data_IF_934270282800
#
_entry.id   IF_934270282800
#
_cell.length_a   1.000
_cell.length_b   1.000
_cell.length_c   1.000
_cell.angle_alpha   90.00
_cell.angle_beta   90.00
_cell.angle_gamma   90.00
#
_symmetry.space_group_name_H-M   'P 1'
#
loop_
_entity.id
_entity.type
_entity.pdbx_description
1 polymer ?
#
# COMPACT_ATOMS: atom_id res chain seq x y z
N UNK A 1 3.56 12.43 -12.51
CA UNK A 1 2.10 12.12 -12.60
C UNK A 1 1.31 11.90 -11.73
N UNK A 2 0.20 12.52 -11.32
CA UNK A 2 -1.13 11.98 -10.36
C UNK A 2 -1.53 11.20 -10.83
N UNK A 3 -1.82 10.12 -10.44
CA UNK A 3 -2.82 8.93 -10.89
C UNK A 3 -4.35 9.72 -11.16
N UNK A 4 -4.73 10.18 -10.12
CA UNK A 4 -6.27 11.12 -10.68
C UNK A 4 -5.80 12.08 -11.82
N UNK A 5 -4.96 12.08 -12.36
CA UNK A 5 -4.71 13.10 -13.91
C UNK A 5 -4.92 12.11 -15.33
N UNK A 6 -4.54 11.04 -14.91
CA UNK A 6 -4.55 9.54 -15.59
C UNK A 6 -5.71 10.37 -17.16
N UNK A 7 -7.01 10.67 -17.26
CA UNK A 7 -7.33 10.67 -17.86
C UNK A 7 -7.05 11.67 -18.97
N UNK A 8 -6.82 13.25 -18.20
CA UNK A 8 -6.43 14.30 -18.98
C UNK A 8 -4.89 14.00 -19.30
N UNK A 9 -4.13 13.32 -19.31
CA UNK A 9 -2.39 13.10 -19.61
C UNK A 9 -2.03 12.16 -20.90
N UNK A 10 -1.88 13.07 -21.85
CA UNK A 10 -1.16 12.59 -23.30
C UNK A 10 -0.22 11.65 -22.58
N UNK A 11 -0.76 9.97 -22.52
CA UNK A 11 0.61 9.25 -22.36
C UNK A 11 1.08 8.77 -23.60
N UNK A 12 1.11 9.26 -24.81
CA UNK A 12 1.85 8.95 -25.54
C UNK A 12 3.38 9.28 -25.57
N UNK A 13 3.56 10.46 -24.93
CA UNK A 13 4.43 11.38 -25.15
C UNK A 13 5.91 10.47 -24.15
N UNK A 14 5.31 9.60 -23.23
CA UNK A 14 6.62 8.82 -22.76
C UNK A 14 6.63 7.30 -22.92
N UNK A 15 7.92 6.78 -22.51
CA UNK A 15 8.13 5.74 -23.13
C UNK A 15 7.78 4.23 -21.99
N UNK A 16 8.22 4.91 -20.53
CA UNK A 16 7.42 4.16 -19.67
C UNK A 16 6.56 4.69 -18.75
N UNK A 17 5.50 3.72 -18.48
CA UNK A 17 4.62 4.09 -17.44
C UNK A 17 4.45 3.20 -16.47
N UNK A 18 5.28 3.58 -15.10
CA UNK A 18 5.57 2.93 -13.50
C UNK A 18 4.35 3.05 -13.04
N UNK A 19 3.66 2.17 -12.45
CA UNK A 19 2.51 1.83 -11.44
C UNK A 19 2.76 1.04 -10.54
N UNK A 20 3.18 1.69 -9.26
CA UNK A 20 3.61 1.38 -7.87
C UNK A 20 2.18 0.44 -7.17
N UNK A 21 2.80 0.05 -6.24
CA UNK A 21 1.80 -1.01 -5.65
C UNK A 21 0.75 -0.66 -4.76
N UNK A 22 0.85 1.10 -4.24
CA UNK A 22 0.00 1.76 -3.69
C UNK A 22 -1.21 2.74 -4.54
N UNK A 23 -0.66 2.63 -5.89
CA UNK A 23 -1.94 3.07 -6.87
C UNK A 23 -3.43 2.61 -6.12
N UNK A 24 -4.58 3.54 -6.96
CA UNK A 24 -5.31 3.47 -7.12
C UNK A 24 -6.29 2.48 -8.01
N UNK A 25 -6.12 1.61 -7.72
CA UNK A 25 -6.20 0.57 -8.91
C UNK A 25 -8.00 0.63 -9.42
N UNK A 26 -9.18 0.83 -8.37
CA UNK A 26 -10.10 1.40 -8.69
C UNK A 26 -9.96 2.53 -9.53
N UNK A 27 -9.77 3.70 -9.86
CA UNK A 27 -9.71 5.02 -10.56
C UNK A 27 -8.47 4.44 -11.90
N UNK A 28 -7.76 3.51 -11.69
CA UNK A 28 -7.07 2.98 -13.03
C UNK A 28 -8.01 1.17 -13.85
N UNK A 29 -9.10 0.92 -12.89
CA UNK A 29 -10.15 0.10 -13.58
C UNK A 29 -10.85 1.06 -13.98
N UNK A 30 -11.76 2.17 -13.66
CA UNK A 30 -12.20 3.02 -14.03
C UNK A 30 -12.11 3.55 -16.02
N UNK A 31 -11.03 3.88 -15.36
CA UNK A 31 -9.68 4.59 -16.33
C UNK A 31 -8.84 3.47 -17.79
N UNK A 32 -9.23 2.35 -17.46
CA UNK A 32 -8.50 1.50 -18.41
C UNK A 32 -8.73 0.96 -19.63
N UNK A 33 -9.10 2.11 -20.31
CA UNK A 33 -8.86 2.28 -21.85
C UNK A 33 -7.76 3.00 -22.11
N UNK A 34 -7.58 4.34 -21.44
CA UNK A 34 -6.74 5.13 -21.20
C UNK A 34 -5.07 4.34 -21.48
N UNK A 35 -5.15 3.05 -20.14
CA UNK A 35 -3.83 2.23 -20.34
C UNK A 35 -4.00 1.51 -21.52
N UNK A 36 -5.15 0.87 -21.56
CA UNK A 36 -5.11 0.08 -23.01
C UNK A 36 -4.90 1.02 -24.43
N UNK A 37 -5.13 2.32 -24.35
CA UNK A 37 -4.66 3.19 -25.91
C UNK A 37 -3.22 2.88 -25.58
N UNK A 38 -2.83 3.55 -24.65
CA UNK A 38 -1.07 3.33 -24.51
C UNK A 38 -0.45 2.51 -24.99
N UNK A 39 -0.41 1.04 -23.84
CA UNK A 39 -0.45 -0.20 -24.89
C UNK A 39 -0.17 -0.17 -26.08
N UNK A 40 -1.16 -0.13 -26.22
CA UNK A 40 -1.82 -0.56 -27.92
C UNK A 40 -0.93 0.31 -29.06
N UNK A 41 -0.31 1.77 -28.29
CA UNK A 41 0.08 2.72 -29.07
C UNK A 41 2.36 2.09 -29.31
N UNK A 42 1.93 1.02 -28.44
CA UNK A 42 3.83 0.69 -28.28
C UNK A 42 3.99 1.00 -27.08
N UNK A 43 3.60 1.82 -26.03
CA UNK A 43 4.47 1.95 -24.66
C UNK A 43 4.55 0.43 -24.24
N UNK A 44 5.42 0.93 -22.87
CA UNK A 44 5.82 -0.07 -21.95
C UNK A 44 5.29 0.74 -20.69
N UNK A 45 4.70 -0.16 -19.79
CA UNK A 45 3.82 -0.12 -18.58
C UNK A 45 4.99 -1.20 -17.60
N UNK A 46 4.94 -0.46 -16.40
CA UNK A 46 6.10 -1.52 -15.68
C UNK A 46 4.59 -1.29 -14.16
N UNK A 47 4.16 -2.59 -14.03
CA UNK A 47 3.40 -2.60 -12.69
C UNK A 47 3.94 -3.42 -11.73
N UNK A 48 4.28 -2.92 -10.63
CA UNK A 48 5.02 -3.32 -9.33
C UNK A 48 4.06 -3.78 -7.80
N UNK A 49 3.18 -4.69 -8.11
CA UNK A 49 2.28 -4.88 -6.59
C UNK A 49 1.68 -5.88 -7.09
N UNK A 50 0.25 -5.63 -6.16
CA UNK A 50 -0.52 -6.81 -6.27
C UNK A 50 -1.58 -6.48 -7.12
N UNK A 51 -2.12 -7.05 -8.35
CA UNK A 51 -3.27 -6.99 -8.67
C UNK A 51 -4.47 -7.15 -8.01
N UNK A 52 -5.51 -6.39 -7.99
CA UNK A 52 -6.38 -6.81 -7.32
C UNK A 52 -7.70 -6.49 -8.16
N UNK A 53 -7.48 -5.74 -9.51
CA UNK A 53 -8.87 -5.16 -10.00
C UNK A 53 -8.31 -5.41 -11.64
N UNK A 54 -9.47 -5.32 -12.72
CA UNK A 54 -8.75 -5.59 -13.96
C UNK A 54 -8.85 -4.32 -14.41
N UNK A 55 -7.80 -3.75 -14.49
CA UNK A 55 -7.29 -3.04 -15.34
C UNK A 55 -6.33 -2.84 -16.43
N UNK A 56 -5.52 -3.89 -16.01
CA UNK A 56 -4.29 -3.95 -16.49
C UNK A 56 -4.59 -5.13 -17.73
N UNK A 57 -3.90 -5.22 -19.23
CA UNK A 57 -4.51 -6.16 -20.04
C UNK A 57 -3.45 -7.32 -19.97
N UNK A 58 -4.31 -8.98 -20.09
CA UNK A 58 -3.47 -9.90 -19.96
C UNK A 58 -3.05 -10.42 -18.95
N UNK A 59 -3.17 -9.66 -17.50
CA UNK A 59 -2.57 -9.84 -16.84
C UNK A 59 -3.53 -10.70 -15.58
N UNK A 60 -3.23 -11.31 -14.83
CA UNK A 60 -4.36 -12.15 -13.53
C UNK A 60 -4.30 -11.79 -12.54
N UNK A 61 -4.89 -11.73 -11.10
CA UNK A 61 -4.90 -11.10 -9.75
C UNK A 61 -4.03 -12.09 -9.00
N UNK A 62 -3.20 -11.12 -8.03
CA UNK A 62 -2.39 -11.88 -7.36
C UNK A 62 -2.38 -13.00 -6.25
N UNK A 63 -1.60 -13.88 -6.14
CA UNK A 63 -1.72 -15.48 -5.43
C UNK A 63 -0.53 -15.00 -4.30
N UNK A 64 -1.10 -15.08 -3.10
CA UNK A 64 0.04 -14.99 -2.01
C UNK A 64 0.56 -16.52 -2.19
N UNK A 65 2.06 -16.75 -1.37
CA UNK A 65 2.74 -17.85 -1.33
C UNK A 65 1.38 -18.35 -0.71
N UNK A 66 1.35 -19.77 0.03
CA UNK A 66 0.84 -20.47 0.59
C UNK A 66 1.21 -20.85 1.78
N UNK A 67 2.57 -20.47 1.87
CA UNK A 67 3.57 -21.15 2.71
C UNK A 67 4.77 -20.39 3.25
N UNK A 68 4.50 -19.37 3.44
CA UNK A 68 5.51 -18.56 3.88
C UNK A 68 6.84 -18.69 4.31
N UNK A 69 7.89 -18.96 4.28
CA UNK A 69 9.05 -18.99 4.82
C UNK A 69 10.46 -18.21 4.10
N UNK A 70 11.40 -18.41 4.61
CA UNK A 70 13.12 -17.66 4.38
C UNK A 70 13.03 -18.80 2.80
N UNK A 71 12.81 -20.20 3.07
CA UNK A 71 13.14 -20.35 2.17
C UNK A 71 11.78 -20.13 0.72
N UNK A 72 10.79 -20.52 0.60
CA UNK A 72 10.03 -20.27 0.07
C UNK A 72 10.00 -18.48 -0.42
N UNK A 73 10.93 -17.49 -0.02
CA UNK A 73 11.36 -16.08 -0.25
C UNK A 73 12.44 -16.08 -0.96
N UNK A 74 13.31 -17.20 -1.78
CA UNK A 74 14.68 -17.32 -1.95
C UNK A 74 14.17 -17.07 -3.80
N UNK A 75 14.30 -16.03 -4.62
CA UNK A 75 15.01 -15.54 -6.02
C UNK A 75 15.80 -17.15 -6.20
N UNK A 76 15.15 -18.20 -7.04
CA UNK A 76 15.69 -19.50 -7.17
C UNK A 76 16.45 -19.34 -9.03
N UNK A 77 16.28 -18.43 -9.37
CA UNK A 77 16.72 -18.68 -10.91
C UNK A 77 15.85 -16.63 -11.66
N UNK A 78 16.71 -16.67 -12.34
CA UNK A 78 17.19 -15.18 -12.89
C UNK A 78 17.05 -16.10 -14.65
N UNK A 79 16.34 -14.89 -15.59
CA UNK A 79 16.42 -15.02 -16.99
C UNK A 79 17.59 -14.18 -17.19
N UNK A 80 18.17 -14.69 -18.44
CA UNK A 80 19.54 -13.85 -19.06
C UNK A 80 18.93 -13.02 -20.31
N UNK A 81 18.49 -11.72 -18.91
CA UNK A 81 17.47 -10.94 -19.92
C UNK A 81 18.56 -9.15 -19.25
N UNK A 82 18.31 -8.17 -20.31
CA UNK A 82 18.78 -6.67 -20.34
C UNK A 82 19.01 -6.49 -18.59
N UNK A 83 17.46 -6.48 -17.82
CA UNK A 83 16.76 -5.62 -16.67
C UNK A 83 17.92 -6.71 -15.46
N UNK A 84 18.29 -8.07 -15.72
CA UNK A 84 18.90 -8.61 -14.51
C UNK A 84 19.96 -8.80 -14.79
N UNK A 85 21.07 -8.11 -16.04
CA UNK A 85 22.22 -8.86 -15.66
C UNK A 85 23.28 -7.68 -15.12
N UNK A 86 24.14 -8.90 -14.35
CA UNK A 86 25.13 -8.97 -13.53
C UNK A 86 24.71 -8.78 -12.31
N UNK A 87 23.12 -8.99 -11.99
CA UNK A 87 22.49 -9.37 -10.93
C UNK A 87 21.89 -10.59 -10.09
N UNK A 88 22.60 -10.64 -9.22
CA UNK A 88 22.43 -12.00 -8.36
C UNK A 88 21.26 -12.25 -7.56
N UNK A 89 20.81 -13.05 -7.37
CA UNK A 89 19.56 -13.81 -6.87
C UNK A 89 19.79 -13.34 -5.08
N UNK A 90 20.72 -13.57 -4.47
CA UNK A 90 20.62 -13.63 -3.28
C UNK A 90 20.47 -11.91 -2.83
N UNK A 91 20.73 -11.24 -3.83
CA UNK A 91 20.83 -9.29 -3.48
C UNK A 91 19.48 -9.34 -3.97
N UNK A 92 18.84 -9.90 -4.42
CA UNK A 92 17.41 -9.88 -5.11
C UNK A 92 16.10 -10.52 -3.57
N UNK A 93 16.79 -11.43 -2.84
CA UNK A 93 16.50 -12.06 -1.46
C UNK A 93 16.63 -11.65 -0.69
N UNK A 94 18.22 -10.97 -0.40
CA UNK A 94 18.10 -10.38 0.76
C UNK A 94 18.24 -8.61 0.93
N UNK A 95 17.72 -8.12 2.25
CA UNK A 95 18.24 -6.81 2.65
C UNK A 95 18.10 -6.74 4.37
N UNK A 96 19.62 -6.94 4.13
CA UNK A 96 20.05 -6.69 5.65
C UNK A 96 20.11 -8.60 6.22
N UNK A 97 20.05 -9.29 5.60
CA UNK A 97 19.59 -10.55 5.60
C UNK A 97 18.16 -11.07 6.23
N UNK A 98 17.18 -10.23 5.97
CA UNK A 98 15.84 -10.68 5.76
C UNK A 98 15.27 -11.02 4.34
N UNK A 99 14.37 -12.12 4.14
CA UNK A 99 13.33 -12.06 2.65
C UNK A 99 12.54 -11.37 2.85
N UNK A 100 11.99 -11.82 1.81
CA UNK A 100 10.31 -11.59 1.31
C UNK A 100 9.92 -10.04 0.75
N UNK A 101 10.89 -9.07 1.08
CA UNK A 101 10.54 -8.02 -0.15
C UNK A 101 10.42 -8.20 -1.35
N UNK A 102 11.39 -8.78 -1.81
CA UNK A 102 11.18 -8.94 -3.81
C UNK A 102 10.07 -9.10 -3.97
N UNK A 103 9.61 -10.71 -3.50
CA UNK A 103 8.04 -10.92 -3.37
C UNK A 103 7.76 -11.85 -2.38
N UNK A 104 6.38 -12.22 -2.35
CA UNK A 104 5.72 -13.03 -1.64
C UNK A 104 4.52 -13.69 -2.31
N UNK A 105 4.35 -13.82 -2.95
CA UNK A 105 3.52 -14.53 -3.88
C UNK A 105 3.44 -14.37 -5.94
N UNK A 106 2.79 -14.76 -6.81
CA UNK A 106 3.07 -14.29 -7.87
C UNK A 106 1.77 -13.93 -8.52
N UNK A 107 1.51 -13.96 -10.00
CA UNK A 107 0.97 -13.38 -10.66
C UNK A 107 0.88 -15.00 -11.65
N UNK A 108 -0.82 -15.19 -11.92
CA UNK A 108 -0.64 -16.50 -13.25
C UNK A 108 -0.39 -15.87 -14.46
N UNK A 109 0.28 -16.26 -15.66
CA UNK A 109 1.02 -16.20 -16.66
C UNK A 109 0.09 -15.78 -17.63
N UNK A 110 -0.22 -14.90 -18.23
CA UNK A 110 -1.11 -14.98 -19.32
C UNK A 110 -0.52 -15.52 -20.24
N UNK A 111 -0.89 -16.19 -22.07
CA UNK A 111 -0.33 -16.88 -22.82
C UNK A 111 0.73 -16.30 -23.25
N UNK A 112 1.66 -17.17 -23.18
CA UNK A 112 3.01 -16.08 -24.26
C UNK A 112 4.16 -15.22 -23.46
N UNK A 113 3.64 -15.34 -22.20
CA UNK A 113 4.52 -14.20 -21.34
C UNK A 113 5.93 -15.19 -21.09
N UNK A 114 7.13 -13.71 -21.15
CA UNK A 114 8.72 -14.20 -20.63
C UNK A 114 8.88 -14.30 -19.30
N UNK A 115 8.80 -15.41 -18.56
CA UNK A 115 9.19 -15.32 -17.03
C UNK A 115 10.59 -14.76 -16.91
N UNK A 116 10.64 -13.83 -16.15
CA UNK A 116 11.81 -13.38 -15.82
C UNK A 116 12.63 -13.58 -15.24
N UNK A 117 11.93 -13.55 -13.80
CA UNK A 117 12.47 -14.25 -11.94
C UNK A 117 11.55 -15.42 -11.87
N UNK A 118 11.98 -16.24 -11.09
CA UNK A 118 10.71 -17.54 -10.00
C UNK A 118 11.99 -17.01 -8.79
N UNK A 119 10.89 -17.67 -7.33
CA UNK A 119 11.24 -17.85 -6.36
C UNK A 119 11.48 -19.55 -6.11
N UNK A 120 11.95 -20.12 -5.56
CA UNK A 120 11.94 -21.29 -4.97
C UNK A 120 11.85 -22.58 -5.20
N UNK A 121 9.95 -21.98 -5.10
CA UNK A 121 8.99 -22.79 -5.57
C UNK A 121 8.36 -23.13 -6.85
N UNK A 122 8.86 -22.43 -7.50
CA UNK A 122 8.73 -22.13 -9.34
C UNK A 122 7.78 -20.97 -9.50
N UNK A 123 7.16 -20.55 -8.77
CA UNK A 123 6.29 -19.23 -8.77
C UNK A 123 7.21 -18.33 -9.53
N UNK A 124 6.47 -17.72 -10.45
CA UNK A 124 7.05 -16.43 -12.21
C UNK A 124 6.64 -15.08 -11.24
N UNK A 125 7.22 -14.17 -10.21
CA UNK A 125 7.11 -13.37 -9.94
C UNK A 125 7.42 -11.94 -10.99
N UNK A 126 8.64 -12.19 -11.65
CA UNK A 126 8.47 -10.97 -12.45
C UNK A 126 8.27 -11.93 -14.19
N UNK A 127 7.74 -11.03 -14.72
CA UNK A 127 7.53 -11.41 -16.00
C UNK A 127 7.20 -10.32 -17.44
N UNK A 128 7.87 -10.41 -18.55
CA UNK A 128 7.24 -9.37 -19.66
C UNK A 128 5.81 -10.15 -20.57
N UNK A 129 5.15 -9.41 -20.88
CA UNK A 129 4.02 -9.96 -21.67
C UNK A 129 4.04 -8.64 -23.14
N UNK A 130 4.16 -8.95 -24.11
CA UNK A 130 4.54 -8.94 -25.22
C UNK A 130 2.98 -9.00 -26.27
N UNK A 131 2.23 -9.77 -26.34
CA UNK A 131 1.10 -10.51 -26.52
C UNK A 131 -0.12 -9.99 -26.44
N UNK A 132 -0.34 -8.86 -25.07
CA UNK A 132 -1.94 -9.05 -24.68
C UNK A 132 -1.94 -7.52 -25.45
N UNK A 133 -1.49 -6.75 -26.04
CA UNK A 133 -1.22 -5.32 -26.41
C UNK A 133 -0.15 -5.72 -27.95
N UNK A 134 -0.18 -4.19 -28.60
CA UNK A 134 0.65 -4.24 -29.30
C UNK A 134 2.18 -3.43 -28.09
N UNK A 135 1.69 -3.24 -27.07
CA UNK A 135 3.18 -2.48 -26.00
C UNK A 135 3.28 -3.29 -25.70
N UNK A 136 4.57 -3.45 -24.53
CA UNK A 136 4.97 -4.35 -23.19
C UNK A 136 4.43 -4.32 -22.08
N UNK A 137 4.31 -4.77 -21.34
CA UNK A 137 3.69 -4.81 -19.89
C UNK A 137 4.99 -5.58 -19.16
N UNK A 138 5.61 -4.97 -18.15
CA UNK A 138 6.66 -5.93 -17.53
C UNK A 138 5.54 -5.97 -15.81
N UNK A 139 5.29 -7.17 -15.27
CA UNK A 139 4.80 -7.09 -13.99
C UNK A 139 5.35 -7.61 -13.16
N UNK A 140 6.13 -7.30 -11.80
CA UNK A 140 6.51 -7.73 -10.73
C UNK A 140 5.49 -7.36 -9.38
N UNK A 141 5.44 -8.95 -8.89
CA UNK A 141 4.73 -9.22 -7.19
C UNK A 141 5.01 -8.87 -6.55
N UNK A 142 5.27 -7.71 -6.07
CA UNK A 142 5.99 -6.89 -4.82
C UNK A 142 5.66 -5.19 -5.53
N UNK A 143 7.02 -4.15 -4.46
CA UNK A 143 7.27 -2.92 -4.78
C UNK A 143 7.59 -3.20 -6.35
N UNK A 144 7.76 -2.06 -7.22
CA UNK A 144 7.99 -1.79 -8.09
C UNK A 144 9.75 -2.15 -7.80
N UNK A 145 10.09 -2.43 -9.32
CA UNK A 145 12.02 -2.65 -9.45
C UNK A 145 12.72 -1.49 -9.34
N UNK A 146 12.42 -0.29 -9.48
CA UNK A 146 13.38 1.05 -9.46
C UNK A 146 13.54 1.01 -8.05
N UNK A 147 12.75 0.94 -7.00
CA UNK A 147 13.04 1.10 -5.32
C UNK A 147 14.48 0.35 -5.14
N UNK A 148 15.25 -0.29 -5.73
CA UNK A 148 16.51 -0.93 -5.73
C UNK A 148 17.63 -0.01 -5.97
N UNK A 149 17.33 1.27 -6.42
CA UNK A 149 18.20 2.09 -7.46
C UNK A 149 19.33 2.73 -5.99
N UNK A 150 18.79 2.52 -5.21
CA UNK A 150 19.58 3.23 -3.63
C UNK A 150 19.80 1.69 -3.03
N UNK A 151 20.26 0.53 -3.69
CA UNK A 151 20.96 -0.69 -2.89
C UNK A 151 22.47 -0.58 -3.05
N UNK A 152 23.26 -0.92 -1.92
CA UNK A 152 24.67 -1.20 -1.96
C UNK A 152 25.63 -2.13 -2.51
N UNK A 153 24.26 -3.06 -3.11
CA UNK A 153 24.73 -4.47 -3.48
C UNK A 153 24.16 -4.72 -5.30
N UNK A 154 24.64 -5.73 -5.88
CA UNK A 154 24.32 -5.67 -7.74
C UNK A 154 22.43 -5.44 -7.63
N UNK A 155 21.60 -5.98 -6.84
CA UNK A 155 20.11 -5.18 -7.13
C UNK A 155 20.26 -3.61 -7.53
N UNK A 156 21.49 -2.75 -7.32
CA UNK A 156 21.24 -1.68 -7.49
C UNK A 156 21.55 -0.95 -8.90
N UNK A 157 21.87 -2.39 -10.11
CA UNK A 157 21.90 -1.91 -11.09
C UNK A 157 20.24 -1.88 -11.82
N UNK A 158 19.44 -2.64 -11.17
CA UNK A 158 18.24 -2.74 -11.26
C UNK A 158 17.44 -1.43 -12.24
N UNK A 159 17.69 -0.79 -11.37
CA UNK A 159 16.02 0.62 -11.89
C UNK A 159 17.34 1.71 -13.10
N UNK A 160 18.77 1.36 -13.34
CA UNK A 160 19.29 1.89 -14.72
C UNK A 160 18.70 1.09 -15.46
N UNK A 161 19.00 -0.27 -15.58
CA UNK A 161 18.70 -1.32 -16.80
C UNK A 161 17.55 -1.15 -17.48
N UNK A 162 16.29 -1.38 -15.99
CA UNK A 162 15.02 -0.95 -16.60
C UNK A 162 14.65 -0.25 -17.65
N UNK A 163 15.02 1.07 -16.59
CA UNK A 163 14.55 2.35 -17.64
C UNK A 163 15.18 2.23 -18.69
N UNK A 164 16.24 1.80 -18.88
CA UNK A 164 17.13 2.00 -20.25
C UNK A 164 16.62 1.21 -21.57
N UNK A 165 16.35 -0.83 -20.87
CA UNK A 165 15.73 -1.30 -22.01
C UNK A 165 14.32 -1.00 -21.88
N UNK A 166 13.39 -0.32 -21.28
CA UNK A 166 12.03 0.00 -21.28
C UNK A 166 12.05 1.09 -22.51
N UNK A 167 13.29 1.75 -22.55
CA UNK A 167 13.53 2.84 -23.62
C UNK A 167 13.14 2.09 -25.23
N UNK A 168 14.26 1.62 -25.15
CA UNK A 168 14.50 0.86 -26.52
C UNK A 168 13.32 -0.17 -26.72
N UNK A 169 13.23 -1.09 -25.52
CA UNK A 169 11.39 -1.73 -25.91
C UNK A 169 10.32 -0.57 -26.59
N UNK A 170 10.16 0.15 -25.69
CA UNK A 170 8.92 1.71 -26.63
C UNK A 170 9.61 1.61 -27.87
N UNK A 171 10.77 1.99 -28.04
CA UNK A 171 10.97 2.84 -29.34
C UNK A 171 11.01 1.28 -30.69
N UNK A 172 11.48 0.29 -30.36
CA UNK A 172 11.15 -0.80 -31.20
C UNK A 172 9.95 -1.21 -31.28
N UNK A 173 8.70 -1.07 -30.47
CA UNK A 173 7.54 -1.23 -30.19
C UNK A 173 6.80 -0.57 -31.16
N UNK A 174 6.71 0.86 -30.88
CA UNK A 174 6.55 2.22 -31.96
C UNK A 174 6.94 1.97 -33.03
N UNK A 175 8.01 1.25 -33.52
CA UNK A 175 8.54 1.33 -34.72
C UNK A 175 8.21 -0.29 -35.74
N UNK A 176 7.61 -0.83 -35.12
CA UNK A 176 6.91 -2.08 -35.66
C UNK A 176 5.16 -1.86 -35.42
N UNK A 177 4.80 -0.77 -35.10
CA UNK A 177 3.10 -0.59 -35.23
C UNK A 177 2.47 -0.82 -36.64
N UNK A 178 1.25 -1.34 -36.91
CA UNK A 178 0.80 -1.56 -37.84
C UNK A 178 0.16 -0.09 -38.16
N UNK A 179 -0.35 0.78 -39.61
CA UNK A 179 -0.27 2.07 -40.07
C UNK A 179 -2.18 2.19 -39.12
N UNK A 180 -2.99 1.50 -39.26
CA UNK A 180 -4.23 1.92 -38.36
C UNK A 180 -4.04 0.56 -37.03
N UNK A 181 -4.52 1.38 -35.35
CA UNK A 181 -4.52 0.40 -34.17
C UNK A 181 -6.57 0.22 -34.55
N UNK A 182 -6.47 -1.27 -34.27
CA UNK A 182 -7.87 -1.65 -33.85
C UNK A 182 -8.63 -0.35 -32.75
N UNK A 183 -9.50 0.03 -32.77
CA UNK A 183 -10.39 0.50 -31.36
C UNK A 183 -10.82 0.36 -31.05
N UNK A 184 -10.93 0.97 -29.30
CA UNK A 184 -11.18 0.51 -28.11
C UNK A 184 -12.46 -0.21 -28.05
N UNK A 185 -12.76 -1.62 -27.19
CA UNK A 185 -13.36 -2.25 -26.11
C UNK A 185 -14.11 -1.19 -25.41
N UNK A 186 -15.42 -1.17 -24.57
CA UNK A 186 -16.03 -0.30 -23.84
C UNK A 186 -15.77 -1.02 -22.60
N UNK A 187 -15.48 -0.37 -21.62
CA UNK A 187 -15.36 -0.69 -19.97
C UNK A 187 -16.41 -1.16 -19.55
N UNK A 188 -16.43 -2.38 -18.57
CA UNK A 188 -16.97 -2.75 -17.43
C UNK A 188 -16.92 -2.16 -16.36
N UNK A 189 -18.36 -2.27 -15.80
CA UNK A 189 -18.54 -1.15 -14.74
C UNK A 189 -17.93 -1.58 -13.18
N UNK A 190 -17.30 -0.82 -12.73
CA UNK A 190 -16.63 -1.31 -11.04
C UNK A 190 -17.25 -1.99 -10.47
N UNK A 191 -16.92 -2.83 -9.29
CA UNK A 191 -17.87 -3.02 -8.45
C UNK A 191 -18.00 -2.10 -7.30
N UNK A 192 -19.40 -1.70 -6.58
CA UNK A 192 -20.15 -0.70 -5.61
C UNK A 192 -19.03 -1.22 -4.32
N UNK A 193 -18.38 -0.41 -3.82
CA UNK A 193 -18.22 -0.25 -2.37
C UNK A 193 -19.25 -0.14 -1.62
N UNK A 194 -18.75 -1.03 -0.63
CA UNK A 194 -20.19 -1.48 0.82
C UNK A 194 -19.79 -0.22 1.55
N UNK A 195 -20.75 0.44 1.61
CA UNK A 195 -21.40 2.06 2.31
C UNK A 195 -22.75 1.57 3.08
N UNK A 196 -21.96 1.88 4.61
CA UNK A 196 -22.90 1.88 5.13
C UNK A 196 -23.72 3.06 5.61
N UNK A 197 -24.74 3.10 6.81
CA UNK A 197 -25.60 4.38 6.89
C UNK A 197 -24.57 4.98 8.05
N UNK A 198 -24.00 4.06 8.95
CA UNK A 198 -23.79 4.70 10.40
C UNK A 198 -22.30 3.57 10.95
N UNK A 199 -22.10 3.94 12.34
CA UNK A 199 -21.21 2.98 12.40
C UNK A 199 -19.58 3.17 11.97
N UNK A 200 -18.33 3.05 12.30
CA UNK A 200 -17.63 2.84 11.93
C UNK A 200 -17.05 2.92 10.86
N UNK A 201 -16.26 3.65 9.91
CA UNK A 201 -16.00 3.57 8.40
C UNK A 201 -14.45 3.47 7.91
N UNK A 202 -14.12 3.29 7.07
CA UNK A 202 -12.57 3.53 6.55
C UNK A 202 -12.39 3.69 5.55
N UNK A 203 -12.05 5.10 5.56
CA UNK A 203 -11.19 5.66 4.12
C UNK A 203 -10.53 4.53 3.17
N UNK A 204 -10.85 4.81 1.75
CA UNK A 204 -9.80 3.44 1.33
C UNK A 204 -9.56 4.09 -0.06
N UNK A 205 -8.53 3.99 -0.41
CA UNK A 205 -7.54 4.79 -1.34
C UNK A 205 -7.56 4.04 -2.78
N UNK A 206 -8.09 2.65 -2.73
CA UNK A 206 -7.95 1.88 -3.99
C UNK A 206 -6.92 0.86 -4.05
N UNK A 207 -5.93 0.93 -3.13
CA UNK A 207 -4.72 0.16 -2.87
C UNK A 207 -4.80 -1.57 -2.14
N UNK A 208 -4.05 -2.32 -3.02
CA UNK A 208 -4.16 -3.78 -2.97
C UNK A 208 -4.27 -4.52 -1.32
N UNK A 209 -3.41 -3.62 -0.93
CA UNK A 209 -2.81 -3.82 0.58
C UNK A 209 -4.01 -3.03 1.78
N UNK A 210 -4.42 -1.99 1.10
CA UNK A 210 -6.15 -1.23 2.20
C UNK A 210 -6.80 -2.64 1.50
N UNK A 211 -7.09 -3.20 0.56
CA UNK A 211 -8.62 -3.70 0.07
C UNK A 211 -8.75 -4.95 0.97
N UNK A 212 -7.70 -5.57 0.95
CA UNK A 212 -6.99 -6.91 1.44
C UNK A 212 -7.62 -6.64 3.11
N UNK A 213 -6.80 -5.65 3.87
CA UNK A 213 -6.88 -5.50 5.21
C UNK A 213 -8.48 -4.97 5.19
N UNK A 214 -9.38 -3.96 4.76
CA UNK A 214 -10.83 -3.62 4.82
C UNK A 214 -11.80 -4.63 4.55
N UNK A 215 -11.36 -5.64 3.22
CA UNK A 215 -12.29 -6.37 3.37
C UNK A 215 -12.28 -7.70 3.69
N UNK A 216 -11.13 -7.99 4.35
CA UNK A 216 -11.23 -9.16 5.25
C UNK A 216 -12.43 -9.32 6.34
N UNK A 217 -13.11 -10.88 6.08
CA UNK A 217 -14.27 -10.49 7.33
C UNK A 217 -14.52 -10.43 8.49
N UNK A 218 -13.20 -11.12 9.02
CA UNK A 218 -12.93 -10.57 10.40
C UNK A 218 -12.74 -9.11 10.83
N UNK A 219 -12.39 -8.26 9.84
CA UNK A 219 -11.99 -7.05 9.88
C UNK A 219 -13.12 -6.31 9.76
N UNK A 220 -13.47 -6.24 8.20
CA UNK A 220 -14.97 -6.08 7.44
C UNK A 220 -16.01 -5.64 8.39
N UNK A 221 -16.38 -7.08 9.04
CA UNK A 221 -17.57 -7.01 10.42
C UNK A 221 -17.52 -5.73 11.26
N UNK A 222 -16.40 -5.16 11.62
CA UNK A 222 -16.31 -3.95 12.54
C UNK A 222 -16.67 -2.78 11.57
N UNK A 223 -16.66 -2.59 10.35
CA UNK A 223 -16.70 -1.60 9.96
C UNK A 223 -17.92 -1.35 9.40
N UNK A 224 -19.05 -0.98 10.35
CA UNK A 224 -20.53 -0.98 10.25
C UNK A 224 -20.95 0.41 9.07
N UNK A 225 -19.90 1.65 9.24
CA UNK A 225 -20.15 2.36 8.13
C UNK A 225 -19.46 2.35 7.20
N UNK A 226 -19.06 1.29 6.56
CA UNK A 226 -18.25 0.54 5.36
C UNK A 226 -17.28 1.25 4.79
N UNK A 227 -16.70 1.57 3.68
CA UNK A 227 -15.69 1.85 2.99
C UNK A 227 -16.25 3.37 2.10
N UNK A 228 -15.18 4.76 2.59
CA UNK A 228 -15.06 6.04 2.18
C UNK A 228 -14.06 6.27 1.26
N UNK A 229 -14.30 6.53 -0.54
CA UNK A 229 -13.74 6.04 -1.49
C UNK A 229 -13.16 7.60 -1.48
N UNK A 230 -11.60 7.57 -1.21
CA UNK A 230 -10.90 8.99 -1.04
C UNK A 230 -11.03 9.78 -2.27
N UNK A 231 -11.18 9.94 -3.43
CA UNK A 231 -11.33 10.36 -4.39
C UNK A 231 -13.12 11.21 -4.18
N UNK A 232 -13.69 10.77 -2.99
CA UNK A 232 -15.11 11.31 -3.30
C UNK A 232 -15.46 11.81 -1.63
N UNK A 233 -14.48 11.68 -1.00
CA UNK A 233 -14.24 12.08 0.51
C UNK A 233 -14.73 13.79 1.15
N UNK A 234 -14.28 14.45 -0.20
CA UNK A 234 -14.01 15.84 -0.01
C UNK A 234 -15.60 16.70 -0.12
N UNK A 235 -16.38 15.51 -0.78
CA UNK A 235 -18.29 16.14 -0.57
C UNK A 235 -18.82 14.92 0.16
N UNK A 236 -18.47 13.97 0.81
CA UNK A 236 -19.32 13.32 1.76
C UNK A 236 -19.69 13.99 2.93
N UNK A 237 -20.96 13.88 3.58
CA UNK A 237 -21.21 13.52 5.13
C UNK A 237 -20.82 12.59 5.63
N UNK A 238 -19.81 13.15 6.58
CA UNK A 238 -19.18 12.10 7.60
C UNK A 238 -20.17 12.01 9.06
N UNK A 239 -21.25 13.43 9.48
CA UNK A 239 -21.78 13.16 10.41
C UNK A 239 -22.54 12.91 11.02
N UNK A 240 -22.77 11.43 10.39
CA UNK A 240 -23.56 10.56 10.59
C UNK A 240 -23.08 9.01 11.28
N UNK A 241 -21.58 9.15 11.09
CA UNK A 241 -20.86 8.17 11.38
C UNK A 241 -20.10 7.78 12.74
N UNK A 242 -20.32 6.89 13.61
CA UNK A 242 -19.36 7.01 15.23
C UNK A 242 -17.97 6.85 14.51
N UNK A 243 -17.45 6.80 14.10
CA UNK A 243 -16.14 6.96 13.57
C UNK A 243 -15.24 6.33 12.13
N UNK A 244 -14.22 7.32 11.65
CA UNK A 244 -13.70 7.09 10.55
C UNK A 244 -12.38 6.82 11.05
N UNK A 245 -11.77 5.74 10.02
CA UNK A 245 -10.01 4.93 10.30
C UNK A 245 -9.23 5.81 8.87
N UNK A 246 -8.52 6.13 9.24
CA UNK A 246 -7.76 6.73 7.99
C UNK A 246 -6.64 5.98 7.79
N UNK A 247 -6.21 5.24 6.79
CA UNK A 247 -5.23 4.17 6.89
C UNK A 247 -3.75 4.89 6.27
N UNK A 248 -2.52 4.35 6.85
CA UNK A 248 -1.73 5.23 5.94
C UNK A 248 -1.18 4.84 4.37
N UNK A 249 -0.12 5.56 4.01
CA UNK A 249 0.12 5.83 2.21
C UNK A 249 -1.42 6.16 1.38
N UNK A 250 -1.92 6.94 1.97
CA UNK A 250 -3.35 7.11 1.01
C UNK A 250 -2.60 9.00 0.75
N UNK A 251 -3.31 9.64 -0.76
CA UNK A 251 -3.06 10.74 -1.40
C UNK A 251 -3.09 11.92 -0.51
N UNK A 252 -2.01 11.82 -0.72
CA UNK A 252 -1.99 13.42 -0.05
C UNK A 252 -2.79 14.57 -0.22
N UNK A 253 -3.32 15.03 -0.94
CA UNK A 253 -3.83 16.29 -1.88
C UNK A 253 -5.34 15.47 -1.85
N UNK A 254 -5.68 14.64 -1.92
CA UNK A 254 -7.35 14.28 -1.89
C UNK A 254 -7.13 14.28 -0.53
N UNK A 255 -6.41 13.54 0.02
CA UNK A 255 -6.81 13.73 1.91
C UNK A 255 -6.98 15.12 2.47
N UNK A 256 -6.34 15.81 2.10
CA UNK A 256 -6.13 17.55 2.51
C UNK A 256 -7.75 18.02 2.02
N UNK A 257 -8.03 17.24 0.83
CA UNK A 257 -9.60 18.08 -0.18
C UNK A 257 -10.35 17.81 0.98
N UNK A 258 -10.15 16.42 1.69
CA UNK A 258 -11.28 16.16 2.82
C UNK A 258 -10.99 16.49 3.80
N UNK A 259 -10.58 18.09 4.55
CA UNK A 259 -10.46 18.47 6.11
C UNK A 259 -11.71 18.56 6.37
N UNK A 260 -12.36 19.33 5.33
CA UNK A 260 -13.61 19.88 6.19
C UNK A 260 -14.73 18.87 6.16
N UNK A 261 -15.03 17.71 5.34
CA UNK A 261 -16.18 16.61 6.18
C UNK A 261 -15.35 16.08 7.21
N UNK A 262 -14.07 15.67 7.69
CA UNK A 262 -13.19 14.86 8.50
C UNK A 262 -13.61 15.95 9.66
N UNK A 263 -13.18 17.42 9.80
CA UNK A 263 -13.19 17.92 11.05
C UNK A 263 -15.14 18.40 11.42
N UNK A 264 -15.32 17.99 10.18
CA UNK A 264 -17.58 18.02 11.10
C UNK A 264 -17.56 17.17 11.36
N UNK A 265 -16.75 15.51 10.96
CA UNK A 265 -17.16 14.46 11.77
C UNK A 265 -16.54 14.65 13.54
N UNK A 266 -15.38 15.31 13.59
CA UNK A 266 -14.87 15.71 15.15
C UNK A 266 -15.51 16.60 16.12
N UNK A 267 -16.47 17.91 15.38
CA UNK A 267 -17.43 18.76 15.93
C UNK A 267 -18.62 18.09 16.17
N UNK A 268 -19.08 16.86 15.47
CA UNK A 268 -19.94 15.95 15.69
C UNK A 268 -20.24 15.03 16.84
N UNK A 269 -18.92 15.36 17.71
CA UNK A 269 -18.52 14.35 18.43
C UNK A 269 -18.13 12.64 17.91
N UNK A 270 -17.62 12.89 16.75
CA UNK A 270 -17.35 11.07 16.18
C UNK A 270 -15.55 11.10 15.80
N UNK A 271 -15.27 9.50 16.64
CA UNK A 271 -14.06 9.05 16.46
C UNK A 271 -12.98 9.01 15.24
N UNK A 272 -12.01 9.62 14.74
CA UNK A 272 -11.16 9.77 13.82
C UNK A 272 -9.34 9.54 14.22
N UNK A 273 -9.67 8.09 13.42
CA UNK A 273 -8.64 6.93 13.46
C UNK A 273 -7.11 7.17 12.99
N UNK A 274 -6.31 7.71 12.74
CA UNK A 274 -5.39 8.29 11.95
C UNK A 274 -4.07 7.10 12.20
N UNK A 275 -3.44 6.50 11.25
CA UNK A 275 -2.51 5.86 10.89
C UNK A 275 -1.38 6.63 10.11
N UNK A 276 -0.07 6.73 10.00
CA UNK A 276 1.38 6.98 9.52
C UNK A 276 2.55 5.76 9.07
N UNK A 277 2.02 5.66 7.63
CA UNK A 277 3.49 4.85 7.31
C UNK A 277 4.27 4.79 6.69
N UNK A 278 5.30 6.08 6.78
CA UNK A 278 6.41 6.69 6.22
C UNK A 278 6.30 8.12 5.71
N UNK A 279 4.76 8.32 5.75
CA UNK A 279 4.27 9.72 4.99
C UNK A 279 3.71 10.48 6.62
N UNK A 280 4.09 11.93 7.13
CA UNK A 280 3.45 12.51 7.71
C UNK A 280 1.83 11.97 7.88
N UNK A 281 1.71 12.06 9.43
CA UNK A 281 0.41 12.26 9.56
C UNK A 281 -0.29 13.34 9.22
N UNK A 282 -1.68 13.38 8.67
CA UNK A 282 -2.59 14.59 8.45
C UNK A 282 -2.52 15.72 9.21
N UNK A 283 -1.58 16.81 8.93
CA UNK A 283 -1.40 18.43 9.39
C UNK A 283 -2.29 18.51 10.43
N UNK A 284 -3.91 18.57 9.09
CA UNK A 284 -4.96 18.99 9.45
C UNK A 284 -5.73 18.90 10.58
N UNK A 285 -5.18 17.71 11.08
CA UNK A 285 -5.79 17.24 12.09
C UNK A 285 -5.80 18.15 13.58
N UNK A 286 -6.74 18.54 13.98
CA UNK A 286 -5.86 19.28 15.52
C UNK A 286 -5.34 18.72 16.37
N UNK A 287 -3.87 19.45 16.75
CA UNK A 287 -3.54 19.23 17.81
C UNK A 287 -2.63 18.39 17.78
N UNK A 288 -2.34 17.31 16.59
CA UNK A 288 -1.41 16.74 16.21
C UNK A 288 0.10 17.40 15.80
N UNK A 289 1.24 16.74 16.58
CA UNK A 289 2.24 16.85 15.97
C UNK A 289 3.24 15.80 15.68
N UNK A 290 3.69 15.79 14.48
CA UNK A 290 4.22 14.97 14.22
C UNK A 290 6.24 15.21 13.84
N UNK A 291 6.88 14.54 13.92
CA UNK A 291 8.69 14.46 13.84
C UNK A 291 9.13 13.07 13.20
N UNK A 292 9.61 13.40 11.99
CA UNK A 292 9.98 12.09 11.45
C UNK A 292 11.87 11.64 12.30
N UNK A 293 11.59 10.14 12.00
CA UNK A 293 12.21 9.31 12.82
C UNK A 293 12.52 8.27 11.27
N UNK A 294 14.01 7.86 11.27
CA UNK A 294 14.05 6.66 10.14
C UNK A 294 13.69 5.39 10.57
N UNK A 295 13.22 4.78 9.89
CA UNK A 295 12.61 3.61 10.58
C UNK A 295 13.55 2.56 10.11
N UNK A 296 13.74 1.57 11.10
CA UNK A 296 14.48 0.58 11.34
C UNK A 296 13.84 -0.86 11.29
N UNK A 297 13.45 -1.05 10.30
CA UNK A 297 12.86 -2.72 10.01
C UNK A 297 13.82 -4.17 9.89
N UNK A 298 14.50 -3.99 10.82
CA UNK A 298 15.41 -4.78 11.24
C UNK A 298 16.00 -4.84 12.23
N UNK A 299 15.77 -4.14 13.84
CA UNK A 299 16.50 -3.94 15.04
C UNK A 299 16.33 -5.46 15.99
N UNK A 300 15.34 -6.37 15.52
CA UNK A 300 15.33 -7.91 16.23
C UNK A 300 16.82 -8.70 15.42
N UNK A 301 17.50 -8.20 14.40
CA UNK A 301 18.23 -9.30 13.94
C UNK A 301 19.37 -9.32 15.13
N UNK A 302 19.52 -8.37 16.08
CA UNK A 302 20.62 -7.68 16.75
C UNK A 302 20.07 -8.89 18.48
N UNK A 303 21.14 -9.32 18.17
CA UNK A 303 21.16 -10.63 19.65
C UNK A 303 20.50 -10.12 20.96
N UNK A 304 19.59 -10.47 21.56
CA UNK A 304 18.77 -9.69 22.62
C UNK A 304 18.34 -8.38 22.26
N UNK A 305 17.50 -7.86 20.80
CA UNK A 305 17.43 -6.47 20.64
C UNK A 305 15.76 -6.63 21.28
N UNK A 306 15.85 -5.26 22.17
CA UNK A 306 14.35 -4.86 22.50
C UNK A 306 14.12 -3.40 21.91
N UNK A 307 13.12 -3.06 21.38
CA UNK A 307 12.76 -1.51 20.92
C UNK A 307 12.19 -0.89 22.15
N UNK A 308 12.27 -1.41 23.10
CA UNK A 308 12.00 -1.01 24.54
C UNK A 308 10.52 0.06 24.86
N UNK A 309 9.70 -0.56 24.01
CA UNK A 309 8.27 -0.07 23.93
C UNK A 309 8.19 0.25 25.38
N UNK A 310 7.18 1.73 26.16
CA UNK A 310 6.69 1.15 27.03
C UNK A 310 5.12 1.26 27.16
N UNK A 311 4.45 0.96 27.93
CA UNK A 311 2.68 1.35 27.53
C UNK A 311 2.46 1.95 29.29
N UNK A 312 2.35 3.70 28.97
CA UNK A 312 2.81 4.39 30.34
C UNK A 312 1.14 4.25 30.92
N UNK A 313 0.49 3.89 30.47
CA UNK A 313 -1.10 3.19 31.18
C UNK A 313 -1.63 1.87 30.47
N UNK A 314 -0.79 1.01 31.23
CA UNK A 314 -0.77 -0.51 30.82
C UNK A 314 -2.58 -0.80 31.25
N UNK A 315 -3.55 -0.16 31.67
CA UNK A 315 -4.66 -0.51 32.40
C UNK A 315 -5.30 0.25 31.28
N UNK A 316 -5.13 0.96 30.64
CA UNK A 316 -5.97 1.57 29.62
C UNK A 316 -6.90 0.63 28.60
N UNK A 317 -8.27 0.43 28.54
CA UNK A 317 -8.71 -0.46 27.67
C UNK A 317 -8.60 -1.24 26.54
N UNK A 318 -7.93 -0.35 25.74
CA UNK A 318 -6.98 -0.66 24.59
C UNK A 318 -6.25 -2.55 24.87
N UNK A 319 -5.63 -2.55 26.25
CA UNK A 319 -4.80 -3.61 26.29
C UNK A 319 -5.71 -4.62 27.01
N UNK A 320 -6.63 -4.49 27.33
CA UNK A 320 -7.50 -5.81 27.37
C UNK A 320 -7.83 -6.32 25.76
N UNK A 321 -7.59 -5.94 24.51
CA UNK A 321 -7.79 -6.55 23.25
C UNK A 321 -6.16 -6.81 23.05
N UNK A 322 -5.64 -6.19 23.29
CA UNK A 322 -3.79 -6.50 23.01
C UNK A 322 -3.17 -6.12 23.80
N UNK A 323 -1.83 -6.70 23.48
CA UNK A 323 -0.70 -6.47 24.56
C UNK A 323 0.58 -5.82 23.89
N UNK A 324 1.08 -4.89 24.40
CA UNK A 324 2.22 -4.15 24.03
C UNK A 324 3.29 -4.75 22.83
N UNK A 325 3.52 -5.94 22.91
CA UNK A 325 4.20 -6.95 21.66
C UNK A 325 3.52 -6.51 20.68
N UNK A 326 2.39 -6.95 20.68
CA UNK A 326 1.27 -6.42 19.28
C UNK A 326 1.54 -5.51 18.54
N UNK A 327 1.82 -4.83 19.55
CA UNK A 327 2.34 -2.72 18.78
C UNK A 327 4.37 -2.61 18.32
N UNK A 328 4.32 -3.76 18.23
CA UNK A 328 6.36 -4.01 18.22
C UNK A 328 6.60 -4.67 17.29
N UNK A 329 6.54 -3.54 16.29
CA UNK A 329 7.60 -4.11 14.79
C UNK A 329 8.30 -3.12 14.41
N UNK A 330 7.68 -1.91 13.79
CA UNK A 330 8.72 -0.56 13.70
C UNK A 330 7.34 0.58 13.54
N UNK A 331 8.24 1.39 13.13
CA UNK A 331 7.09 3.26 13.70
C UNK A 331 8.10 3.96 12.62
N UNK A 332 7.15 5.08 12.41
CA UNK A 332 7.94 5.91 11.15
C UNK A 332 7.43 7.33 11.95
N UNK A 333 8.43 8.04 12.33
CA UNK A 333 8.22 9.01 13.15
C UNK A 333 8.28 8.82 15.06
N UNK A 334 7.76 9.88 15.69
CA UNK A 334 7.36 10.56 16.84
C UNK A 334 6.54 11.47 16.68
N UNK A 335 4.76 11.05 18.27
CA UNK A 335 4.33 12.63 18.03
C UNK A 335 4.51 13.07 19.42
N UNK A 336 4.23 14.25 18.98
CA UNK A 336 3.78 15.32 20.36
C UNK A 336 3.11 15.69 20.77
N UNK A 337 2.04 14.73 21.84
CA UNK A 337 0.19 14.75 21.93
C UNK A 337 0.51 16.20 22.52
N UNK A 338 -1.20 16.44 22.32
CA UNK A 338 -1.49 17.59 23.27
C UNK A 338 -1.60 17.70 25.19
N UNK A 339 -1.40 18.53 25.79
CA UNK A 339 -1.78 18.12 27.33
C UNK A 339 -2.92 17.83 27.78
N UNK A 340 -2.98 16.58 28.55
CA UNK A 340 -4.37 15.59 28.31
C UNK A 340 -4.94 14.49 27.93
N UNK A 341 -4.29 14.45 26.86
CA UNK A 341 -4.13 13.51 26.12
C UNK A 341 -3.78 11.92 26.94
N UNK A 342 -4.07 10.50 26.42
CA UNK A 342 -3.98 9.62 26.89
C UNK A 342 -2.91 8.66 25.86
N UNK A 343 -1.50 8.60 26.63
CA UNK A 343 -0.30 8.13 25.57
C UNK A 343 -0.13 6.67 25.82
N UNK A 344 -1.00 5.91 24.76
CA UNK A 344 -0.84 4.31 25.06
C UNK A 344 0.62 3.26 24.84
N UNK A 345 1.16 4.12 23.84
CA UNK A 345 2.51 3.45 23.69
C UNK A 345 3.81 4.73 23.26
N UNK A 346 4.83 4.70 24.19
CA UNK A 346 6.18 5.33 24.02
C UNK A 346 7.48 4.46 23.63
N UNK A 347 8.40 5.29 23.05
CA UNK A 347 9.76 5.14 23.62
C UNK A 347 10.52 4.82 24.41
N UNK A 348 11.42 4.82 24.70
CA UNK A 348 11.97 4.30 25.88
C UNK A 348 12.46 5.79 26.89
N UNK A 349 12.61 6.80 25.55
CA UNK A 349 12.79 8.22 25.86
C UNK A 349 11.58 9.22 25.66
N UNK A 350 10.64 8.55 26.28
CA UNK A 350 9.27 9.27 26.06
C UNK A 350 8.31 9.45 25.53
N UNK A 351 9.10 9.68 24.15
CA UNK A 351 8.11 10.19 22.87
C UNK A 351 6.84 9.58 22.42
N UNK A 352 5.86 9.52 22.38
CA UNK A 352 4.57 8.86 22.01
C UNK A 352 4.67 7.93 20.15
N UNK A 353 3.92 6.88 19.92
CA UNK A 353 3.58 6.45 18.94
C UNK A 353 2.19 6.12 18.83
N UNK A 354 1.56 6.00 19.80
CA UNK A 354 0.32 5.95 19.66
C UNK A 354 -0.03 6.33 21.32
N UNK A 355 -0.93 7.49 20.50
CA UNK A 355 -2.14 8.49 22.03
C UNK A 355 -3.72 8.22 22.00
N UNK A 356 -4.68 8.61 22.30
CA UNK A 356 -5.82 8.68 22.45
C UNK A 356 -5.99 10.36 23.00
N UNK A 357 -6.43 11.24 22.11
CA UNK A 357 -6.54 12.76 22.36
C UNK A 357 -8.41 13.00 22.44
N UNK A 358 -8.89 13.43 23.85
CA UNK A 358 -10.15 14.16 23.54
C UNK A 358 -10.37 15.47 24.50
N UNK A 359 -9.01 16.09 23.90
CA UNK A 359 -9.44 17.21 24.71
C UNK A 359 -9.23 18.73 23.74
N UNK A 360 -8.82 18.36 22.37
CA UNK A 360 -8.23 18.96 21.41
C UNK A 360 -9.57 19.52 20.71
N UNK A 361 -10.56 18.68 20.53
CA UNK A 361 -12.04 18.65 19.66
C UNK A 361 -12.96 17.94 20.70
N UNK A 362 -14.28 18.47 20.14
CA UNK A 362 -15.40 17.37 21.39
C UNK A 362 -14.76 16.08 20.56
N UNK A 363 -14.93 15.45 19.15
CA UNK A 363 -15.13 14.49 19.12
C UNK A 363 -13.93 14.03 19.78
N UNK A 364 -13.59 12.06 19.11
CA UNK A 364 -11.93 11.81 20.02
C UNK A 364 -10.92 11.34 18.71
N UNK A 365 -9.53 11.96 19.08
CA UNK A 365 -8.50 11.47 18.14
C UNK A 365 -7.88 10.16 18.49
N UNK A 366 -7.74 9.11 17.63
CA UNK A 366 -6.19 8.00 18.14
C UNK A 366 -5.72 8.14 16.90
N UNK A 367 -3.92 8.85 17.33
CA UNK A 367 -3.32 9.03 15.99
C UNK A 367 -1.82 7.83 16.71
N UNK A 368 -1.78 7.44 15.63
CA UNK A 368 -0.67 6.08 15.34
C UNK A 368 0.31 6.39 14.58
N UNK A 369 1.51 6.28 14.43
CA UNK A 369 2.83 6.00 13.54
C UNK A 369 3.12 4.53 13.30
N UNK A 370 2.03 4.30 13.17
CA UNK A 370 2.23 2.75 12.59
C UNK A 370 1.65 2.27 11.82
N UNK A 371 1.93 1.29 10.48
CA UNK A 371 1.23 1.28 9.48
C UNK A 371 1.02 -0.16 9.20
N UNK A 372 -0.33 -0.76 9.78
CA UNK A 372 -0.55 -2.02 10.14
C UNK A 372 -1.58 -2.54 8.77
N UNK A 373 -2.33 -1.73 8.02
CA UNK A 373 -3.19 -2.48 7.35
C UNK A 373 -2.35 -2.78 5.90
N UNK A 374 -0.91 -1.66 5.36
CA UNK A 374 -0.19 -2.16 4.68
C UNK A 374 0.72 -3.67 4.34
N UNK A 375 1.23 -3.39 5.77
CA UNK A 375 1.76 -4.79 5.88
C UNK A 375 1.08 -6.29 6.08
N UNK A 376 -0.13 -6.05 7.02
CA UNK A 376 -1.45 -6.87 6.72
C UNK A 376 -1.87 -7.11 5.55
N UNK A 377 -2.10 -6.46 4.47
CA UNK A 377 -2.66 -6.14 3.14
C UNK A 377 -1.61 -6.83 2.45
N UNK A 378 -0.31 -6.71 2.77
CA UNK A 378 0.73 -7.05 1.80
C UNK A 378 1.29 -8.59 1.82
N UNK A 379 1.07 -9.39 2.68
CA UNK A 379 0.97 -10.48 3.12
C UNK A 379 2.71 -10.39 3.84
N UNK A 380 3.18 -9.42 4.47
CA UNK A 380 4.49 -9.15 5.26
C UNK A 380 4.85 -9.51 6.40
N UNK A 381 3.96 -8.94 7.65
CA UNK A 381 4.55 -8.93 8.62
C UNK A 381 3.14 -9.17 9.95
N UNK A 382 3.19 -10.43 10.28
CA UNK A 382 2.47 -11.54 11.24
C UNK A 382 1.99 -10.48 12.67
N UNK A 383 3.10 -9.74 12.56
CA UNK A 383 2.60 -8.15 14.04
C UNK A 383 1.26 -7.86 13.83
N UNK A 384 1.46 -7.41 12.46
CA UNK A 384 0.21 -6.31 12.04
C UNK A 384 -1.09 -6.92 12.16
N UNK A 385 -0.95 -8.24 11.63
CA UNK A 385 -2.25 -9.19 12.13
C UNK A 385 -2.89 -9.07 13.40
N UNK A 386 -1.93 -9.87 14.21
CA UNK A 386 -2.16 -9.58 15.90
C UNK A 386 -2.40 -8.18 16.50
N UNK A 387 -1.87 -7.17 15.96
CA UNK A 387 -2.64 -5.57 15.81
C UNK A 387 -3.47 -5.28 15.41
N UNK A 388 -4.74 -5.80 14.44
CA UNK A 388 -5.08 -5.64 14.24
C UNK A 388 -6.21 -6.28 14.65
N UNK A 389 -5.96 -7.66 14.94
CA UNK A 389 -7.36 -8.40 15.51
C UNK A 389 -7.52 -8.02 17.22
N UNK A 390 -6.17 -7.36 17.62
CA UNK A 390 -7.20 -6.39 18.85
C UNK A 390 -7.49 -5.30 18.75
N UNK A 391 -6.80 -4.45 17.62
CA UNK A 391 -7.21 -2.84 17.53
C UNK A 391 -8.47 -2.73 17.32
N UNK A 392 -8.53 -3.42 15.75
CA UNK A 392 -10.03 -3.41 15.18
C UNK A 392 -11.57 -3.21 16.25
N UNK A 393 -11.33 -4.10 16.74
CA UNK A 393 -12.53 -4.57 18.16
C UNK A 393 -12.36 -3.38 19.33
N UNK A 394 -11.46 -3.09 19.60
CA UNK A 394 -11.39 -2.04 20.60
C UNK A 394 -11.63 -0.52 20.04
N UNK A 395 -11.21 -0.12 18.32
CA UNK A 395 -11.45 1.50 17.65
C UNK A 395 -13.37 1.25 17.59
N UNK A 396 -13.66 -0.02 17.86
CA UNK A 396 -15.20 -0.46 17.40
C UNK A 396 -15.91 0.59 18.17
N UNK A 397 -15.49 -0.23 19.26
CA UNK A 397 -16.19 -0.18 20.95
C UNK A 397 -15.94 1.49 21.20
N UNK A 398 -14.77 1.76 20.60
CA UNK A 398 -14.38 3.27 21.08
C UNK A 398 -15.36 4.20 20.36
N UNK A 399 -15.51 4.02 19.69
CA UNK A 399 -16.21 5.09 18.06
C UNK A 399 -17.87 5.28 18.73
N UNK A 400 -18.35 3.61 19.05
CA UNK A 400 -19.95 3.83 19.40
C UNK A 400 -19.98 4.56 20.99
N UNK A 401 -19.31 5.08 21.76
CA UNK A 401 -19.49 5.37 22.84
C UNK A 401 -20.07 7.15 23.06
#
# INVERSE_FOLDING_TARGET
MDCYALDRTDLSRYALLVVPATVDQEHLARHRGVIRDYLDGGGVLLFGGQLHRDWLPGASPFVPLPRPSLEAYRVAWLADHPIFAGVEPDDLTFRRGVAGFFARGHHPLPPGAEVLVRLAGGEPVTYVDRTSTNGTIVVHASGDLLGYDAADNTAGRLAGQLVEWARDEARARRAALPADPPGSRPAAAPADLPVGDGGLAAVYGGSAPHHRALTTPKYARHLGGGLRYLPELAKADLTALDGLIIPERLHHDALHAATGPISDLLDADGTVIAFSGGEPVPDFLPGVRWEHRPTNFWWWLEPGADMGLRAPDPEHPLFDHLTLRDCTWHYHGVLDPPDGAEVLVTLPTGEALLYVDRVSTPGTLVIATLDPMHHYGSHFMPATERFLDGFLPWVAEEAAR
#
